data_IF_070624710727
#
_entry.id   IF_070624710727
#
_cell.length_a   1.000
_cell.length_b   1.000
_cell.length_c   1.000
_cell.angle_alpha   90.00
_cell.angle_beta   90.00
_cell.angle_gamma   90.00
#
_symmetry.space_group_name_H-M   'P 1'
#
loop_
_entity.id
_entity.type
_entity.pdbx_description
1 polymer ?
#
# COMPACT_ATOMS: atom_id res chain seq x y z
N UNK A 1 -11.91 1.38 -13.05
CA UNK A 1 -11.70 0.43 -13.63
C UNK A 1 -11.75 0.75 -15.01
N UNK A 2 -12.52 1.11 -15.10
CA UNK A 2 -12.58 1.32 -16.96
C UNK A 2 -11.26 1.95 -17.60
N UNK A 3 -10.87 3.14 -17.20
CA UNK A 3 -9.74 3.44 -17.59
C UNK A 3 -8.46 2.61 -17.63
N UNK A 4 -8.10 2.12 -17.02
CA UNK A 4 -6.92 1.00 -16.51
C UNK A 4 -7.45 -0.69 -17.65
N UNK A 5 -8.77 -0.54 -18.06
CA UNK A 5 -8.79 -1.57 -19.26
C UNK A 5 -8.07 -0.75 -20.61
N UNK A 6 -9.16 0.20 -20.82
CA UNK A 6 -8.79 1.38 -21.95
C UNK A 6 -7.24 1.05 -22.26
N UNK A 7 -6.24 1.45 -21.17
CA UNK A 7 -5.30 1.60 -21.05
C UNK A 7 -4.68 0.30 -21.47
N UNK A 8 -4.74 -0.73 -20.95
CA UNK A 8 -4.50 -1.83 -21.67
C UNK A 8 -4.58 -2.22 -23.09
N UNK A 9 -6.04 -1.56 -23.24
CA UNK A 9 -6.77 -2.15 -24.98
C UNK A 9 -5.81 -1.29 -26.12
N UNK A 10 -5.79 0.29 -25.93
CA UNK A 10 -4.71 0.77 -26.31
C UNK A 10 -3.00 0.30 -26.39
N UNK A 11 -2.78 -0.10 -25.19
CA UNK A 11 -1.58 -0.65 -25.41
C UNK A 11 -1.02 -2.30 -26.23
N UNK A 12 -2.36 -2.66 -26.25
CA UNK A 12 -2.36 -4.18 -26.47
C UNK A 12 -1.83 -4.87 -25.84
N UNK A 13 -1.99 -4.83 -24.85
CA UNK A 13 -1.47 -5.67 -23.47
C UNK A 13 -2.28 -7.09 -23.50
N UNK A 14 -1.52 -8.27 -23.40
CA UNK A 14 -2.22 -9.54 -23.65
C UNK A 14 -1.78 -10.12 -22.43
N UNK A 15 -2.93 -10.83 -21.65
CA UNK A 15 -3.20 -11.45 -20.46
C UNK A 15 -3.90 -11.09 -19.63
N UNK A 16 -4.16 -11.23 -17.92
CA UNK A 16 -4.81 -10.33 -17.22
C UNK A 16 -3.80 -9.67 -16.50
N UNK A 17 -3.96 -8.37 -16.34
CA UNK A 17 -2.75 -7.42 -15.25
C UNK A 17 -3.94 -7.04 -14.11
N UNK A 18 -3.83 -7.09 -13.05
CA UNK A 18 -4.39 -6.74 -11.36
C UNK A 18 -3.94 -5.14 -11.70
N UNK A 19 -5.03 -4.26 -11.00
CA UNK A 19 -4.66 -2.97 -11.58
C UNK A 19 -3.70 -2.32 -10.44
N UNK A 20 -4.22 -3.11 -9.02
CA UNK A 20 -3.56 -2.65 -7.85
C UNK A 20 -2.60 -3.16 -8.09
N UNK A 21 -1.52 -4.23 -8.14
CA UNK A 21 -0.29 -4.45 -8.79
C UNK A 21 -0.20 -3.60 -9.58
N UNK A 22 -0.39 -3.01 -10.58
CA UNK A 22 -0.04 -1.67 -11.55
C UNK A 22 0.23 -0.53 -10.44
N UNK A 23 -0.89 -0.24 -10.31
CA UNK A 23 -0.56 0.85 -9.13
C UNK A 23 0.95 1.20 -8.19
N UNK A 24 0.57 -0.19 -7.93
CA UNK A 24 1.78 -0.40 -6.15
C UNK A 24 3.04 -0.36 -7.53
N UNK A 25 3.35 -0.66 -8.66
CA UNK A 25 4.47 -0.75 -8.89
C UNK A 25 4.62 1.04 -9.45
N UNK A 26 3.38 1.71 -10.36
CA UNK A 26 3.68 2.91 -10.59
C UNK A 26 3.97 3.60 -9.45
N UNK A 27 3.40 3.51 -8.10
CA UNK A 27 3.51 4.25 -7.25
C UNK A 27 5.10 4.07 -6.49
N UNK A 28 5.79 2.68 -6.21
CA UNK A 28 7.11 2.87 -6.11
C UNK A 28 8.14 3.46 -6.85
N UNK A 29 7.96 3.38 -8.48
CA UNK A 29 8.76 4.41 -8.74
C UNK A 29 8.81 5.94 -8.70
N UNK A 30 7.91 6.20 -7.99
CA UNK A 30 7.81 7.53 -7.82
C UNK A 30 7.83 8.17 -6.00
N UNK A 31 8.43 7.11 -5.41
CA UNK A 31 8.82 7.01 -3.62
C UNK A 31 9.98 6.74 -3.69
N UNK A 32 10.60 7.24 -2.69
CA UNK A 32 11.84 6.72 -2.38
C UNK A 32 12.23 5.49 -1.58
N UNK A 33 10.71 5.11 -0.59
CA UNK A 33 10.90 4.12 0.41
C UNK A 33 9.04 3.59 0.35
N UNK A 34 9.58 2.39 0.90
CA UNK A 34 8.59 1.97 0.41
C UNK A 34 6.90 2.13 1.82
N UNK A 35 7.26 3.07 2.56
CA UNK A 35 6.56 3.95 3.54
C UNK A 35 5.91 5.12 2.81
N UNK A 36 6.70 5.69 1.72
CA UNK A 36 6.12 6.55 1.12
C UNK A 36 5.26 6.28 0.06
N UNK A 37 5.47 5.26 -0.92
CA UNK A 37 4.80 4.46 -1.58
C UNK A 37 3.67 4.05 -0.91
N UNK A 38 3.30 3.69 0.36
CA UNK A 38 2.17 3.03 0.93
C UNK A 38 1.04 4.14 1.59
N UNK A 39 2.43 5.40 1.51
CA UNK A 39 1.22 6.59 1.82
C UNK A 39 0.68 7.35 0.55
N UNK A 40 1.51 7.51 -0.58
CA UNK A 40 0.77 8.05 -1.55
C UNK A 40 -0.53 6.94 -2.15
N UNK A 41 -0.44 5.62 -1.76
CA UNK A 41 -0.94 4.98 -2.62
C UNK A 41 -2.56 5.12 -1.50
N UNK A 42 -2.30 5.31 0.21
CA UNK A 42 -3.23 5.77 1.07
C UNK A 42 -4.14 7.15 0.31
N UNK A 43 -3.33 8.07 -0.19
CA UNK A 43 -3.54 9.76 -0.97
C UNK A 43 -4.20 9.04 -1.78
N UNK A 44 -3.86 8.42 -2.68
CA UNK A 44 -4.69 7.85 -4.16
C UNK A 44 -6.06 7.32 -3.82
N UNK A 45 -6.36 6.33 -3.14
CA UNK A 45 -7.57 5.25 -2.99
C UNK A 45 -8.76 5.87 -2.20
N UNK A 46 -8.08 7.20 -0.75
CA UNK A 46 -9.34 7.33 0.27
C UNK A 46 -10.25 7.65 -0.19
N UNK A 47 -10.78 8.05 1.01
CA UNK A 47 -13.21 8.40 0.14
C UNK A 47 -12.88 9.93 1.19
N UNK A 48 -11.81 10.25 2.06
CA UNK A 48 -11.41 11.59 2.97
C UNK A 48 -11.38 12.30 2.16
N UNK A 49 -12.21 13.42 2.85
CA UNK A 49 -11.79 15.16 2.04
C UNK A 49 -10.20 15.38 1.89
N UNK A 50 -10.05 15.86 1.25
CA UNK A 50 -8.90 16.74 0.62
C UNK A 50 -8.42 17.18 2.22
N UNK A 51 -7.14 16.84 2.30
CA UNK A 51 -6.46 17.29 3.65
C UNK A 51 -6.80 16.70 4.79
N UNK A 52 -7.62 15.70 4.83
CA UNK A 52 -8.08 14.43 5.51
C UNK A 52 -6.56 13.77 5.53
N UNK A 53 -7.36 12.46 6.90
CA UNK A 53 -5.98 11.43 7.36
C UNK A 53 -6.19 10.49 6.21
N UNK A 54 -6.37 10.59 4.68
CA UNK A 54 -6.10 9.38 3.76
C UNK A 54 -6.45 8.24 4.27
N UNK A 55 -7.64 8.03 4.85
CA UNK A 55 -7.72 6.37 5.41
C UNK A 55 -8.14 5.44 3.86
N UNK A 56 -7.66 4.55 4.25
CA UNK A 56 -8.10 3.14 3.56
C UNK A 56 -8.23 2.19 4.13
N UNK A 57 -9.00 0.90 3.94
CA UNK A 57 -9.21 -0.43 4.50
C UNK A 57 -8.13 -1.20 4.68
N UNK A 58 -7.64 -1.63 6.01
CA UNK A 58 -6.44 -2.06 6.23
C UNK A 58 -6.27 -4.02 5.30
N UNK A 59 -7.38 -3.78 4.82
CA UNK A 59 -7.44 -5.19 4.05
C UNK A 59 -6.33 -4.49 2.35
N UNK A 60 -7.15 -3.50 1.83
CA UNK A 60 -7.14 -2.96 0.38
C UNK A 60 -5.43 -2.72 1.28
N UNK A 61 -5.08 -1.77 2.06
CA UNK A 61 -3.50 -1.87 2.08
C UNK A 61 -2.82 -2.95 2.48
N UNK A 62 -3.37 -4.12 3.32
CA UNK A 62 -2.45 -5.24 3.43
C UNK A 62 -1.91 -6.28 2.08
N UNK A 63 -3.02 -5.82 0.99
CA UNK A 63 -2.70 -6.50 -0.46
C UNK A 63 -1.68 -5.65 -1.15
N UNK A 64 -1.31 -4.25 -0.51
CA UNK A 64 0.09 -3.17 -1.47
C UNK A 64 0.90 -3.57 -0.91
N UNK A 65 0.77 -3.73 0.22
CA UNK A 65 1.89 -3.97 1.40
C UNK A 65 2.97 -5.68 1.01
N UNK A 66 1.89 -7.02 0.91
CA UNK A 66 2.35 -7.65 0.58
C UNK A 66 2.63 -7.61 -0.60
N UNK A 67 2.22 -7.26 -1.92
CA UNK A 67 2.77 -7.27 -3.34
C UNK A 67 4.24 -6.57 -3.26
N UNK A 68 4.28 -5.63 -2.77
CA UNK A 68 5.39 -4.38 -2.80
C UNK A 68 6.42 -5.46 -1.92
N UNK A 69 6.20 -6.22 -0.93
CA UNK A 69 7.45 -6.44 0.12
C UNK A 69 7.45 -8.01 -0.61
N UNK A 70 7.20 -8.43 -1.51
CA UNK A 70 7.16 -9.32 -2.13
C UNK A 70 8.43 -9.11 -3.53
N UNK A 71 7.98 -8.26 -4.20
CA UNK A 71 9.17 -7.26 -4.81
C UNK A 71 10.49 -6.62 -4.12
N UNK A 72 10.25 -6.57 -3.34
CA UNK A 72 11.26 -5.97 -2.27
C UNK A 72 12.27 -6.95 -1.75
N UNK A 73 12.19 -8.17 -1.93
CA UNK A 73 11.97 -9.81 -1.08
C UNK A 73 12.01 -9.29 0.43
N UNK A 74 11.18 -8.67 0.77
CA UNK A 74 11.15 -8.94 2.38
C UNK A 74 10.56 -10.22 2.96
N UNK A 75 11.31 -10.84 4.03
CA UNK A 75 11.01 -11.77 4.34
C UNK A 75 9.60 -11.49 4.99
N UNK A 76 8.75 -12.64 4.46
CA UNK A 76 7.51 -13.61 5.72
C UNK A 76 7.29 -13.20 7.62
N UNK A 77 8.32 -13.43 7.66
CA UNK A 77 8.66 -13.19 8.83
C UNK A 77 8.46 -11.74 9.72
N UNK A 78 9.16 -10.64 9.08
CA UNK A 78 9.35 -9.60 8.89
C UNK A 78 7.69 -9.06 9.02
N UNK A 79 7.21 -9.09 7.10
CA UNK A 79 5.80 -8.55 7.19
C UNK A 79 4.91 -9.05 8.31
N UNK A 80 4.83 -10.40 8.71
CA UNK A 80 4.32 -10.40 10.01
C UNK A 80 4.36 -9.84 11.28
N UNK A 81 5.45 -9.92 11.61
CA UNK A 81 5.96 -8.77 12.34
C UNK A 81 5.53 -7.14 12.92
N UNK A 82 5.35 -6.92 11.39
CA UNK A 82 4.86 -5.45 11.12
C UNK A 82 3.64 -5.20 11.02
N UNK A 83 3.07 -6.58 10.81
CA UNK A 83 1.19 -6.80 11.02
C UNK A 83 0.68 -6.75 11.96
N UNK A 84 1.67 -7.79 13.06
CA UNK A 84 1.45 -7.78 14.44
C UNK A 84 0.81 -6.70 15.06
N UNK A 85 1.89 -5.78 15.22
CA UNK A 85 1.83 -4.31 15.49
C UNK A 85 1.13 -3.42 15.00
N UNK A 86 0.58 -3.36 13.56
CA UNK A 86 -0.28 -2.74 12.67
C UNK A 86 -1.51 -2.87 13.45
N UNK A 87 -1.45 -4.36 13.39
CA UNK A 87 -3.23 -4.83 13.74
C UNK A 87 -3.81 -4.74 15.16
N UNK A 88 -2.67 -4.23 16.41
CA UNK A 88 -2.57 -3.71 17.70
C UNK A 88 -3.12 -2.65 17.44
N UNK A 89 -2.32 -1.52 16.64
CA UNK A 89 -2.14 0.02 16.39
C UNK A 89 -4.02 0.05 16.09
N UNK A 90 -4.25 -0.34 15.09
CA UNK A 90 -5.38 0.01 14.74
C UNK A 90 -6.37 -0.82 15.04
N UNK A 91 -6.61 -1.49 16.39
CA UNK A 91 -7.77 -2.03 17.12
C UNK A 91 -9.15 -1.09 17.24
N UNK A 92 -8.66 0.17 17.65
CA UNK A 92 -9.84 1.18 17.45
C UNK A 92 -10.25 1.52 16.41
N UNK A 93 -9.56 1.54 15.13
CA UNK A 93 -9.74 2.36 13.87
C UNK A 93 -10.91 1.83 13.08
N UNK A 94 -11.66 1.08 13.39
CA UNK A 94 -13.05 0.14 13.14
C UNK A 94 -12.36 -0.17 11.34
N UNK A 95 -11.38 -1.47 11.48
CA UNK A 95 -10.18 -1.94 10.42
C UNK A 95 -9.78 -1.03 9.08
N UNK A 96 -9.99 0.62 9.39
CA UNK A 96 -9.01 1.19 8.60
C UNK A 96 -7.69 1.92 9.25
N UNK A 97 -6.77 2.08 7.81
CA UNK A 97 -5.52 2.18 8.44
C UNK A 97 -5.13 3.72 7.56
N UNK A 98 -4.13 4.81 7.98
CA UNK A 98 -3.63 5.77 7.56
C UNK A 98 -2.40 6.01 7.75
N UNK A 99 -1.61 6.95 6.75
CA UNK A 99 -0.25 7.13 6.56
C UNK A 99 0.39 7.37 8.41
N UNK A 100 -0.40 7.62 8.95
CA UNK A 100 0.19 7.65 10.38
C UNK A 100 0.16 6.60 11.75
N UNK A 101 -0.38 5.35 10.95
CA UNK A 101 0.15 4.29 11.75
C UNK A 101 1.58 3.67 11.18
N UNK A 102 1.69 3.74 10.08
CA UNK A 102 2.36 3.28 9.63
C UNK A 102 3.59 4.13 9.23
N UNK A 103 3.91 5.42 9.53
CA UNK A 103 4.75 6.14 9.85
C UNK A 103 5.47 6.62 10.31
N UNK A 104 4.68 6.12 11.99
CA UNK A 104 4.82 6.30 13.51
C UNK A 104 6.46 6.26 13.35
N UNK A 105 7.26 6.65 14.32
CA UNK A 105 8.72 6.09 15.06
C UNK A 105 8.45 5.04 15.71
N UNK A 106 7.63 4.76 16.22
CA UNK A 106 7.23 2.86 17.04
C UNK A 106 7.10 2.30 16.13
N UNK A 107 6.22 2.40 15.13
CA UNK A 107 6.30 1.48 13.92
C UNK A 107 7.21 0.46 13.56
N UNK A 108 7.64 -0.82 13.53
CA UNK A 108 9.08 -1.31 12.86
C UNK A 108 8.95 -0.76 11.31
N UNK A 109 10.15 -0.70 10.80
CA UNK A 109 10.42 -0.12 9.47
C UNK A 109 9.28 -0.96 8.16
N UNK A 110 8.87 -0.79 7.39
CA UNK A 110 7.88 -1.36 6.38
C UNK A 110 9.29 -2.52 6.24
N UNK A 111 10.03 -2.05 4.95
CA UNK A 111 10.84 -2.45 4.22
C UNK A 111 12.02 -2.30 5.54
N UNK A 112 12.95 -3.29 5.84
CA UNK A 112 14.06 -3.40 7.11
C UNK A 112 15.62 -2.77 6.29
N UNK A 113 15.48 -2.33 4.93
CA UNK A 113 16.63 -1.74 4.24
C UNK A 113 16.26 -0.32 4.22
N UNK A 114 14.96 0.03 4.18
CA UNK A 114 15.41 1.48 4.44
C UNK A 114 15.52 2.05 5.57
#
# INVERSE_FOLDING_TARGET
MERFQELCRIGNFVGTCEWRHFLAVAASDLCATLAETLKLICELLTSDPEGGPARISFETWLDFYRYLGKLDEISDAHINHVMTYLTFDIASQEGMIMPRNFMHPECPKLNPRD
#
